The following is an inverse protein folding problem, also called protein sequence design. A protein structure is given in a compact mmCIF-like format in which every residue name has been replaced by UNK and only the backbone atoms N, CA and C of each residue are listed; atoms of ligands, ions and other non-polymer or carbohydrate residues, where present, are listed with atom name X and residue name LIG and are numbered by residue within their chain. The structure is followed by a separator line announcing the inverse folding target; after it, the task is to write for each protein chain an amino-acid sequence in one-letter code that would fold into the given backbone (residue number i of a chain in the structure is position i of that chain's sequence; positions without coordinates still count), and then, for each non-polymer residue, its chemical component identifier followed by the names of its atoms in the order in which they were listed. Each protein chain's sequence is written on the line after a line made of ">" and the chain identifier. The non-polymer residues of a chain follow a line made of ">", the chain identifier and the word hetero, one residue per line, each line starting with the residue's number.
data_IF_088904031099
#
_entry.id   IF_088904031099
#
_cell.length_a   1.000
_cell.length_b   1.000
_cell.length_c   1.000
_cell.angle_alpha   90.00
_cell.angle_beta   90.00
_cell.angle_gamma   90.00
#
_symmetry.space_group_name_H-M   'P 1'
#
loop_
_entity.id
_entity.type
_entity.pdbx_description
1 polymer ?
#
# COMPACT_ATOMS: atom_id res chain seq x y z
N UNK A 1 16.78 -7.92 1.80
CA UNK A 1 17.85 -8.58 2.62
C UNK A 1 19.12 -7.79 3.25
N UNK A 2 19.88 -8.09 3.90
CA UNK A 2 20.82 -6.68 4.74
C UNK A 2 22.15 -7.21 3.71
N UNK A 3 21.80 -8.08 3.03
CA UNK A 3 22.96 -8.24 1.56
C UNK A 3 22.84 -7.24 0.77
N UNK A 4 21.64 -7.56 0.01
CA UNK A 4 21.29 -6.81 -1.24
C UNK A 4 20.25 -5.48 -1.03
N UNK A 5 19.93 -5.06 0.03
CA UNK A 5 18.98 -3.98 0.34
C UNK A 5 17.38 -4.55 -0.41
N UNK A 6 17.11 -5.80 -0.62
CA UNK A 6 15.83 -5.23 -1.04
C UNK A 6 14.87 -6.45 0.01
N UNK A 7 13.26 -5.79 -0.59
CA UNK A 7 12.48 -6.70 -0.35
C UNK A 7 12.31 -8.34 -0.63
N UNK A 8 11.96 -9.01 -0.37
CA UNK A 8 11.49 -10.24 -0.64
C UNK A 8 9.98 -11.04 0.33
N UNK A 9 9.52 -11.56 -0.46
CA UNK A 9 8.22 -12.24 0.19
C UNK A 9 7.92 -13.30 -0.75
N UNK A 10 6.57 -14.23 -0.60
CA UNK A 10 5.95 -15.21 -1.39
C UNK A 10 5.23 -14.25 -2.68
N UNK A 11 5.60 -15.06 -3.70
CA UNK A 11 5.22 -14.63 -5.14
C UNK A 11 4.17 -15.48 -5.83
N UNK A 12 3.64 -16.03 -5.28
CA UNK A 12 2.30 -17.02 -5.55
C UNK A 12 3.14 -18.26 -6.62
N UNK A 13 4.64 -18.30 -6.80
CA UNK A 13 5.30 -19.21 -7.62
C UNK A 13 4.64 -18.46 -9.15
N UNK A 14 4.93 -17.16 -9.33
CA UNK A 14 4.42 -16.66 -10.45
C UNK A 14 5.27 -17.26 -12.14
N UNK A 15 6.18 -17.57 -11.64
CA UNK A 15 6.63 -18.20 -12.79
C UNK A 15 6.39 -19.48 -13.40
N UNK A 16 5.34 -20.12 -12.44
CA UNK A 16 5.37 -21.61 -12.32
C UNK A 16 4.12 -21.80 -12.97
N UNK A 17 2.58 -20.51 -12.24
CA UNK A 17 1.79 -20.35 -12.39
C UNK A 17 1.72 -19.93 -14.01
N UNK A 18 2.45 -19.05 -14.56
CA UNK A 18 2.65 -18.36 -15.79
C UNK A 18 2.90 -19.52 -16.73
N UNK A 19 3.64 -20.56 -16.93
CA UNK A 19 3.61 -22.01 -17.78
C UNK A 19 2.56 -22.88 -17.12
N UNK A 20 1.31 -22.48 -16.27
CA UNK A 20 0.25 -23.33 -16.32
C UNK A 20 0.50 -24.51 -14.93
N UNK A 21 1.36 -24.57 -14.86
CA UNK A 21 1.50 -25.22 -12.97
C UNK A 21 1.12 -24.51 -12.34
N UNK A 22 1.04 -25.62 -11.05
CA UNK A 22 0.35 -25.18 -9.99
C UNK A 22 1.62 -24.95 -8.86
N UNK A 23 1.81 -23.97 -7.98
CA UNK A 23 2.47 -23.77 -6.98
C UNK A 23 3.30 -24.89 -5.64
N UNK A 24 4.43 -24.59 -5.98
CA UNK A 24 5.09 -25.66 -5.42
C UNK A 24 4.92 -25.95 -4.08
N UNK A 25 4.59 -25.23 -2.95
CA UNK A 25 4.27 -25.21 -1.63
C UNK A 25 2.62 -26.78 -1.79
N UNK A 26 2.01 -26.25 -2.83
CA UNK A 26 0.90 -26.56 -3.13
C UNK A 26 0.87 -28.20 -3.59
N UNK A 27 1.99 -28.29 -4.73
CA UNK A 27 1.95 -29.26 -5.22
C UNK A 27 2.67 -30.54 -4.04
N UNK A 28 3.43 -29.83 -2.80
CA UNK A 28 4.23 -30.61 -2.23
C UNK A 28 3.48 -31.11 -0.94
N UNK A 29 2.04 -30.59 -0.89
CA UNK A 29 1.31 -30.73 0.66
C UNK A 29 0.88 -32.35 0.81
N UNK A 30 1.36 -33.08 1.27
CA UNK A 30 1.13 -34.52 1.22
C UNK A 30 -0.68 -34.48 1.59
N UNK A 31 -1.09 -34.07 2.83
CA UNK A 31 -2.68 -34.03 3.04
C UNK A 31 -3.45 -33.00 2.10
N UNK A 32 -3.03 -32.14 1.36
CA UNK A 32 -3.93 -31.24 -0.18
C UNK A 32 -4.84 -30.39 1.15
N UNK A 33 -3.93 -30.28 2.09
CA UNK A 33 -4.62 -28.80 3.04
C UNK A 33 -4.42 -27.84 2.01
N UNK A 34 -3.20 -27.68 0.82
CA UNK A 34 -2.96 -26.57 -0.11
C UNK A 34 -3.47 -27.20 -0.95
N UNK A 35 -4.65 -26.07 -1.44
CA UNK A 35 -5.25 -25.94 -3.03
C UNK A 35 -5.08 -24.86 -3.71
N UNK A 36 -5.20 -25.11 -5.22
CA UNK A 36 -4.96 -24.06 -6.06
C UNK A 36 -5.70 -24.05 -7.43
N UNK A 37 -6.00 -22.90 -7.41
CA UNK A 37 -7.35 -22.66 -8.73
C UNK A 37 -7.72 -21.27 -8.61
N UNK A 38 -8.47 -21.03 -10.18
CA UNK A 38 -9.05 -19.42 -9.87
C UNK A 38 -9.99 -19.60 -8.57
N UNK A 39 -9.87 -17.85 -8.34
CA UNK A 39 -10.55 -17.16 -6.86
C UNK A 39 -11.71 -18.04 -6.58
N UNK A 40 -12.79 -17.78 -7.82
CA UNK A 40 -14.47 -17.82 -7.35
C UNK A 40 -14.56 -19.53 -7.28
N UNK A 41 -13.55 -20.67 -8.05
CA UNK A 41 -13.64 -22.21 -7.52
C UNK A 41 -12.95 -22.17 -6.27
N UNK A 42 -12.18 -21.88 -5.90
CA UNK A 42 -11.12 -21.95 -4.28
C UNK A 42 -12.49 -21.27 -3.17
N UNK A 43 -12.93 -20.64 -3.64
CA UNK A 43 -14.65 -20.17 -2.69
C UNK A 43 -15.32 -21.24 -2.44
N UNK A 44 -15.85 -21.92 -3.70
CA UNK A 44 -16.71 -22.39 -3.82
C UNK A 44 -16.21 -24.01 -3.02
N UNK A 45 -14.97 -24.44 -3.43
CA UNK A 45 -14.30 -25.19 -2.25
C UNK A 45 -14.44 -24.83 -1.14
N UNK A 46 -14.34 -24.09 -0.38
CA UNK A 46 -13.99 -23.70 0.85
C UNK A 46 -15.51 -23.67 1.31
N UNK A 47 -16.76 -23.24 0.68
CA UNK A 47 -18.03 -23.36 1.11
C UNK A 47 -17.86 -25.26 1.40
N UNK A 48 -17.85 -25.94 1.04
CA UNK A 48 -17.76 -27.34 1.21
C UNK A 48 -17.44 -27.70 2.24
N UNK A 49 -15.64 -27.23 2.20
CA UNK A 49 -14.84 -27.60 3.46
C UNK A 49 -15.73 -26.95 4.43
N UNK A 50 -16.47 -25.66 5.11
CA UNK A 50 -17.03 -25.08 6.21
C UNK A 50 -17.86 -26.16 6.56
N UNK A 51 -18.64 -26.22 5.41
CA UNK A 51 -19.60 -27.18 5.90
C UNK A 51 -19.29 -28.55 6.23
N UNK A 52 -18.18 -28.96 5.96
CA UNK A 52 -17.82 -30.47 6.83
C UNK A 52 -17.07 -29.84 8.06
N UNK A 53 -16.58 -29.12 8.00
CA UNK A 53 -16.29 -28.58 10.01
C UNK A 53 -17.31 -28.23 10.48
N UNK A 54 -17.99 -27.53 9.89
CA UNK A 54 -19.85 -27.34 10.97
C UNK A 54 -19.97 -28.93 11.09
N UNK A 55 -20.29 -29.67 10.36
CA UNK A 55 -20.69 -30.93 10.39
C UNK A 55 -20.22 -31.81 11.83
N UNK A 56 -19.20 -31.32 11.84
CA UNK A 56 -17.76 -32.08 12.98
C UNK A 56 -18.02 -31.08 14.14
N UNK A 57 -18.61 -30.27 14.32
CA UNK A 57 -18.77 -29.54 15.59
C UNK A 57 -18.41 -28.13 16.14
N UNK A 58 -17.25 -28.00 14.56
CA UNK A 58 -17.05 -26.51 14.53
C UNK A 58 -17.71 -25.34 14.05
N UNK A 59 -18.89 -24.95 14.92
CA UNK A 59 -19.97 -23.81 14.76
C UNK A 59 -19.64 -22.74 13.88
N UNK A 60 -18.15 -21.86 14.41
CA UNK A 60 -17.74 -20.52 13.63
C UNK A 60 -16.68 -21.18 12.99
N UNK A 61 -16.89 -22.27 11.85
CA UNK A 61 -15.72 -22.15 10.84
C UNK A 61 -16.42 -21.80 9.89
N UNK A 62 -15.32 -20.75 8.97
CA UNK A 62 -15.50 -19.91 7.96
C UNK A 62 -14.21 -19.85 6.47
N UNK A 63 -14.07 -18.89 5.88
CA UNK A 63 -13.31 -18.70 5.35
C UNK A 63 -13.10 -17.07 5.31
N UNK A 64 -11.48 -17.33 5.36
CA UNK A 64 -10.88 -16.19 6.21
C UNK A 64 -10.56 -15.05 4.19
N UNK A 65 -11.43 -13.77 3.71
CA UNK A 65 -10.72 -13.41 2.90
C UNK A 65 -11.45 -12.40 3.15
N UNK A 66 -10.23 -11.15 3.81
CA UNK A 66 -10.58 -10.11 4.59
C UNK A 66 -11.28 -9.04 3.44
N UNK A 67 -12.11 -8.44 3.82
CA UNK A 67 -12.68 -7.25 2.74
C UNK A 67 -12.09 -6.14 2.95
N UNK A 68 -11.65 -6.02 4.12
CA UNK A 68 -10.50 -4.26 4.19
C UNK A 68 -9.46 -4.39 3.66
N UNK A 69 -9.14 -5.57 3.04
CA UNK A 69 -8.08 -5.42 1.57
C UNK A 69 -8.49 -5.90 0.24
N UNK A 70 -9.85 -5.92 0.42
CA UNK A 70 -10.79 -6.37 -0.73
C UNK A 70 -10.35 -7.50 -1.04
N UNK A 71 -10.37 -8.12 -0.85
CA UNK A 71 -9.94 -9.69 -0.40
C UNK A 71 -8.74 -10.33 -0.83
N UNK A 72 -8.20 -11.56 -0.87
CA UNK A 72 -6.73 -12.22 -0.54
C UNK A 72 -6.99 -12.94 -1.92
N UNK A 73 -5.89 -13.29 -2.41
CA UNK A 73 -5.23 -14.53 -3.57
C UNK A 73 -4.75 -15.85 -2.52
N UNK A 74 -4.58 -15.69 -1.24
CA UNK A 74 -4.65 -16.79 -0.53
C UNK A 74 -5.79 -17.12 0.50
N UNK A 75 -6.64 -17.49 0.56
CA UNK A 75 -7.37 -17.38 1.95
C UNK A 75 -7.12 -18.68 2.47
N UNK A 76 -7.65 -18.81 3.77
CA UNK A 76 -7.63 -19.77 4.88
C UNK A 76 -9.34 -20.46 4.90
N UNK A 77 -9.74 -21.47 4.99
CA UNK A 77 -10.88 -21.93 5.94
C UNK A 77 -10.04 -22.11 7.20
N UNK A 78 -10.61 -21.71 8.15
CA UNK A 78 -10.14 -21.64 9.79
C UNK A 78 -11.40 -22.32 10.50
N UNK A 79 -11.26 -23.03 11.49
CA UNK A 79 -12.03 -23.46 12.25
C UNK A 79 -12.80 -22.77 13.14
N UNK A 80 -12.23 -21.45 13.66
CA UNK A 80 -12.60 -20.59 14.68
C UNK A 80 -12.50 -19.20 13.69
N UNK A 81 -13.28 -19.12 12.82
CA UNK A 81 -13.23 -17.81 12.08
C UNK A 81 -13.47 -16.36 12.87
N UNK A 82 -14.16 -16.86 13.74
CA UNK A 82 -14.33 -15.81 14.96
C UNK A 82 -13.07 -15.17 15.57
N UNK A 83 -12.29 -15.72 15.68
CA UNK A 83 -11.09 -15.30 16.62
C UNK A 83 -9.74 -16.24 15.35
N UNK A 84 -9.33 -15.45 14.71
CA UNK A 84 -8.57 -15.70 13.41
C UNK A 84 -6.82 -15.32 14.25
N UNK A 85 -6.74 -14.49 15.16
CA UNK A 85 -6.28 -14.22 16.18
C UNK A 85 -4.80 -15.31 16.37
N UNK A 86 -6.07 -16.53 17.26
CA UNK A 86 -5.22 -17.21 17.47
C UNK A 86 -4.32 -18.20 16.68
N UNK A 87 -4.38 -18.45 15.15
CA UNK A 87 -3.91 -18.66 14.12
C UNK A 87 -2.55 -17.99 14.20
N UNK A 88 -1.66 -17.83 14.65
CA UNK A 88 -0.70 -17.10 15.09
C UNK A 88 -0.38 -16.07 14.51
N UNK A 89 -1.61 -15.30 15.41
CA UNK A 89 -1.47 -13.66 15.60
C UNK A 89 -2.61 -13.11 14.38
N UNK A 90 -2.71 -14.36 13.33
CA UNK A 90 -3.91 -13.52 11.97
C UNK A 90 -4.42 -12.70 12.41
N UNK A 91 -4.73 -11.00 11.71
CA UNK A 91 -5.42 -9.94 11.74
C UNK A 91 -6.94 -10.44 11.85
N UNK A 92 -7.96 -9.96 12.27
CA UNK A 92 -9.18 -10.06 12.32
C UNK A 92 -9.93 -9.16 11.26
N UNK A 93 -9.84 -8.02 11.20
CA UNK A 93 -10.32 -7.04 10.36
C UNK A 93 -9.15 -6.50 9.33
N UNK A 94 -8.27 -6.91 8.78
CA UNK A 94 -6.84 -5.99 8.22
C UNK A 94 -7.40 -4.81 7.32
N UNK A 95 -6.95 -3.76 7.43
CA UNK A 95 -7.02 -3.02 6.46
C UNK A 95 -5.65 -2.06 5.97
N UNK A 96 -5.70 -0.90 5.46
CA UNK A 96 -4.92 -0.53 4.48
C UNK A 96 -4.73 0.55 6.14
N UNK A 97 -3.80 1.45 6.71
CA UNK A 97 -3.69 2.38 7.45
C UNK A 97 -4.10 3.38 7.06
N UNK A 98 -5.22 4.31 7.82
CA UNK A 98 -5.97 5.60 6.94
C UNK A 98 -5.26 6.52 6.93
N UNK A 99 -3.71 6.87 7.64
CA UNK A 99 -2.70 7.58 7.54
C UNK A 99 -2.00 7.80 6.04
N UNK A 100 -1.60 5.73 5.60
CA UNK A 100 -1.16 5.49 4.70
C UNK A 100 -1.69 5.89 3.70
N UNK A 101 -3.32 5.73 3.13
CA UNK A 101 -4.30 6.28 2.66
C UNK A 101 -4.25 7.84 2.51
N UNK A 102 -4.26 8.32 3.31
CA UNK A 102 -4.24 10.36 3.04
C UNK A 102 -2.69 10.48 2.45
N UNK A 103 -1.60 9.89 3.12
CA UNK A 103 -0.34 10.26 2.77
C UNK A 103 -0.12 10.03 0.87
N UNK A 104 -0.84 8.81 0.51
CA UNK A 104 -0.37 8.28 -0.37
C UNK A 104 -1.89 8.80 -1.42
N UNK A 105 -2.66 9.08 -0.76
CA UNK A 105 -4.29 9.25 -1.64
C UNK A 105 -4.22 11.33 -2.03
N UNK A 106 -5.19 11.54 -1.16
CA UNK A 106 -5.40 12.74 -1.23
C UNK A 106 -4.39 14.02 -1.42
N UNK A 107 -3.21 13.89 -0.47
CA UNK A 107 -2.28 14.51 -0.08
C UNK A 107 -1.34 14.47 -1.27
N UNK A 108 -1.05 13.22 -1.88
CA UNK A 108 -0.16 13.22 -2.96
C UNK A 108 -0.18 14.51 -3.71
N UNK A 109 -1.57 13.73 -4.67
CA UNK A 109 -2.23 14.82 -5.71
C UNK A 109 -1.82 16.44 -5.53
N UNK A 110 -2.61 17.05 -4.13
CA UNK A 110 -3.00 18.47 -3.79
C UNK A 110 -1.89 18.59 -3.59
N UNK A 111 -0.32 18.30 -3.03
CA UNK A 111 0.81 18.72 -2.92
C UNK A 111 1.81 18.89 -3.98
N UNK A 112 1.19 17.66 -5.22
CA UNK A 112 1.86 17.99 -6.47
C UNK A 112 1.42 19.50 -7.29
N UNK A 113 -0.50 19.63 -6.99
CA UNK A 113 -0.53 20.36 -7.54
C UNK A 113 -0.35 21.92 -6.98
N UNK A 114 0.12 22.17 -5.58
CA UNK A 114 0.28 23.58 -5.20
C UNK A 114 1.96 23.48 -5.89
N UNK A 115 2.51 22.63 -5.63
CA UNK A 115 4.09 22.42 -6.38
C UNK A 115 3.81 23.73 -7.47
N UNK A 116 3.29 22.75 -8.72
CA UNK A 116 2.93 23.32 -9.79
C UNK A 116 2.22 24.91 -9.57
N UNK A 117 1.60 25.20 -8.96
CA UNK A 117 0.92 26.24 -9.03
C UNK A 117 2.05 27.98 -8.41
N UNK A 118 2.61 27.13 -7.39
CA UNK A 118 3.60 28.25 -6.72
C UNK A 118 4.99 28.30 -7.78
N UNK A 119 5.06 26.89 -8.63
CA UNK A 119 6.11 27.47 -9.89
C UNK A 119 5.54 28.48 -10.77
N UNK A 120 4.64 28.07 -10.90
CA UNK A 120 3.63 28.71 -12.33
C UNK A 120 3.20 30.15 -11.51
N UNK A 121 3.44 30.69 -10.52
CA UNK A 121 2.98 32.15 -10.09
C UNK A 121 4.35 32.33 -9.83
N UNK A 122 5.76 32.17 -9.46
CA UNK A 122 6.70 32.63 -9.41
C UNK A 122 7.96 32.89 -10.64
N UNK A 123 7.26 31.89 -11.64
CA UNK A 123 7.71 32.54 -12.92
C UNK A 123 6.67 33.25 -14.13
N UNK A 124 5.50 33.83 -13.64
CA UNK A 124 4.33 34.96 -13.60
C UNK A 124 4.92 36.06 -13.46
N UNK A 125 5.21 35.45 -12.26
CA UNK A 125 5.58 36.84 -11.23
C UNK A 125 7.19 37.72 -11.09
N UNK A 126 7.56 37.29 -11.35
CA UNK A 126 9.22 37.05 -12.06
C UNK A 126 9.49 38.04 -13.47
N UNK A 127 7.97 37.53 -14.76
CA UNK A 127 8.09 38.14 -15.64
C UNK A 127 7.20 39.40 -15.76
N UNK A 128 7.10 39.67 -14.75
CA UNK A 128 5.99 40.99 -14.48
C UNK A 128 6.96 42.10 -13.61
N UNK A 129 6.74 41.40 -12.65
CA UNK A 129 8.11 42.27 -11.60
C UNK A 129 9.59 42.46 -11.90
N UNK A 130 9.80 41.36 -13.00
CA UNK A 130 11.06 41.66 -13.31
C UNK A 130 12.14 41.63 -12.17
N UNK A 131 13.74 40.89 -12.84
CA UNK A 131 14.11 41.35 -11.49
C UNK A 131 14.65 42.18 -10.79
N UNK A 132 14.74 42.30 -9.38
CA UNK A 132 15.23 43.15 -8.31
C UNK A 132 16.34 44.07 -8.82
N UNK A 133 16.61 45.40 -9.21
CA UNK A 133 17.91 46.02 -9.27
C UNK A 133 18.00 46.98 -8.67
N UNK A 134 19.20 47.49 -7.95
CA UNK A 134 19.55 48.60 -7.36
C UNK A 134 19.07 49.69 -7.77
N UNK A 135 18.46 50.41 -7.06
CA UNK A 135 17.95 51.27 -7.30
C UNK A 135 19.15 52.86 -6.74
N UNK A 136 18.86 53.55 -7.76
CA UNK A 136 20.15 55.00 -7.09
C UNK A 136 19.31 55.66 -5.46
N UNK A 137 18.38 54.76 -5.42
CA UNK A 137 18.06 55.33 -3.95
C UNK A 137 18.33 54.31 -2.94
N UNK A 138 18.56 52.97 -3.48
CA UNK A 138 19.46 51.95 -2.88
C UNK A 138 20.48 52.24 -2.35
N UNK A 139 21.45 52.43 -3.49
CA UNK A 139 23.06 53.45 -3.56
C UNK A 139 22.96 54.58 -2.32
N UNK A 140 21.97 55.67 -2.41
CA UNK A 140 22.02 56.93 -1.47
C UNK A 140 21.80 56.44 0.28
N UNK A 141 20.98 55.32 -0.03
CA UNK A 141 20.58 54.72 1.67
C UNK A 141 21.63 54.12 1.76
N UNK A 142 22.55 53.35 0.73
CA UNK A 142 23.54 52.24 1.25
C UNK A 142 24.79 53.57 1.58
N UNK A 143 25.02 54.39 1.44
CA UNK A 143 25.75 55.13 1.71
C UNK A 143 25.92 56.23 2.60
N UNK A 144 24.24 56.97 2.85
CA UNK A 144 23.63 57.20 4.08
C UNK A 144 24.60 56.26 5.21
N UNK A 145 23.91 55.15 5.21
CA UNK A 145 24.21 53.89 7.00
C UNK A 145 26.04 53.84 6.67
N UNK A 146 26.98 54.05 5.47
CA UNK A 146 27.90 53.45 5.51
C UNK A 146 29.17 54.39 5.87
N UNK A 147 27.97 55.29 6.44
CA UNK A 147 28.60 56.53 7.20
C UNK A 147 29.09 57.49 6.34
N UNK A 148 28.97 58.17 4.84
CA UNK A 148 29.62 58.94 3.90
C UNK A 148 29.05 59.83 4.67
N UNK A 149 30.05 61.16 4.70
CA UNK A 149 30.54 62.44 5.05
C UNK A 149 29.39 62.95 3.91
N UNK A 150 28.26 64.23 4.76
CA UNK A 150 27.91 65.04 3.96
C UNK A 150 29.09 66.04 3.11
#
# INVERSE_FOLDING_TARGET
>A
SKVDNKAYKCTLCSDRVAVGQGPACQKACPTQAIVFGPKDDMKKWADGRIADLKSRGYKTAGLYDPQGVGGTHVMYVLQHADKPEIYAGLPNNPRISPVVELWKGLTKYTGLAVMGAVAAFGFVHHMIAGPNKVSAEDEANASKLAGGKS
#
